data_IF_210096105755
#
_entry.id   IF_210096105755
#
_cell.length_a   1.000
_cell.length_b   1.000
_cell.length_c   1.000
_cell.angle_alpha   90.00
_cell.angle_beta   90.00
_cell.angle_gamma   90.00
#
_symmetry.space_group_name_H-M   'P 1'
#
loop_
_entity.id
_entity.type
_entity.pdbx_description
1 polymer ?
#
# COMPACT_ATOMS: atom_id res chain seq x y z
N UNK A 1 21.58 48.58 -12.21
CA UNK A 1 20.71 48.19 -12.09
C UNK A 1 19.93 47.15 -13.18
N UNK A 2 19.87 46.62 -14.44
CA UNK A 2 19.57 45.69 -15.36
C UNK A 2 20.43 44.67 -15.20
N UNK A 3 21.30 44.72 -14.29
CA UNK A 3 21.98 42.91 -13.85
C UNK A 3 21.55 42.54 -12.54
N UNK A 4 21.03 43.20 -11.59
CA UNK A 4 20.40 42.78 -10.50
C UNK A 4 18.61 42.05 -10.60
N UNK A 5 17.99 42.90 -11.87
CA UNK A 5 16.77 41.86 -12.01
C UNK A 5 16.75 40.39 -12.46
N UNK A 6 18.08 40.26 -13.20
CA UNK A 6 18.44 38.87 -13.61
C UNK A 6 18.97 38.23 -12.78
N UNK A 7 19.08 38.51 -11.93
CA UNK A 7 19.73 37.11 -10.94
C UNK A 7 18.74 37.42 -9.44
N UNK A 8 17.23 38.16 -9.86
CA UNK A 8 16.33 37.91 -9.00
C UNK A 8 15.35 37.01 -9.86
N UNK A 9 15.16 36.53 -10.89
CA UNK A 9 14.95 36.42 -11.80
C UNK A 9 15.09 34.66 -11.91
N UNK A 10 16.61 34.66 -11.80
CA UNK A 10 16.60 33.30 -11.34
C UNK A 10 16.54 32.64 -10.27
N UNK A 11 16.05 33.01 -9.50
CA UNK A 11 15.59 32.60 -7.94
C UNK A 11 14.58 31.93 -8.10
N UNK A 12 13.30 31.97 -9.32
CA UNK A 12 12.12 31.29 -9.50
C UNK A 12 12.42 29.92 -9.64
N UNK A 13 12.74 29.18 -8.37
CA UNK A 13 12.88 28.10 -8.22
C UNK A 13 12.14 27.42 -8.89
N UNK A 14 12.09 26.19 -10.38
CA UNK A 14 11.01 25.56 -10.34
C UNK A 14 10.55 24.85 -9.20
N UNK A 15 9.52 24.61 -8.26
CA UNK A 15 9.00 23.90 -7.48
C UNK A 15 8.50 22.67 -8.71
N UNK A 16 9.43 22.32 -8.90
CA UNK A 16 9.54 20.86 -9.62
C UNK A 16 8.33 20.23 -8.91
N UNK A 17 7.09 19.97 -8.89
CA UNK A 17 5.65 19.15 -8.68
C UNK A 17 6.48 17.50 -8.53
N UNK A 18 7.77 17.07 -7.81
CA UNK A 18 7.02 15.84 -7.43
C UNK A 18 6.55 15.32 -7.07
N UNK A 19 5.37 14.46 -7.77
CA UNK A 19 4.44 13.67 -7.29
C UNK A 19 5.34 12.22 -7.18
N UNK A 20 4.89 11.17 -6.12
CA UNK A 20 5.91 10.46 -5.64
C UNK A 20 4.84 8.68 -5.75
N UNK A 21 3.73 9.04 -6.86
CA UNK A 21 3.27 7.96 -7.37
C UNK A 21 3.02 8.00 -9.03
N UNK A 22 2.75 6.84 -9.32
CA UNK A 22 2.44 6.17 -10.70
C UNK A 22 1.40 5.53 -10.93
N UNK A 23 0.03 6.09 -10.39
CA UNK A 23 -0.93 4.81 -10.28
C UNK A 23 -1.64 5.00 -11.25
N UNK A 24 -2.12 3.72 -11.71
CA UNK A 24 -3.02 3.12 -13.13
C UNK A 24 -4.53 3.24 -12.11
N UNK A 25 -5.17 3.75 -12.34
CA UNK A 25 -6.74 3.65 -11.79
C UNK A 25 -8.07 2.55 -12.94
N UNK A 26 -8.74 1.81 -12.28
CA UNK A 26 -9.56 1.48 -13.17
C UNK A 26 -10.94 1.16 -12.19
N UNK A 27 -12.11 1.32 -13.16
CA UNK A 27 -13.36 1.32 -12.53
C UNK A 27 -14.14 0.31 -13.44
N UNK A 28 -14.67 -0.20 -12.35
CA UNK A 28 -15.88 -1.40 -12.91
C UNK A 28 -16.68 -0.97 -12.04
N UNK A 29 -18.14 -0.58 -13.54
CA UNK A 29 -19.34 -0.71 -12.60
C UNK A 29 -20.68 -1.84 -13.36
N UNK A 30 -19.91 -2.60 -13.84
CA UNK A 30 -20.75 -3.73 -14.72
C UNK A 30 -22.30 -4.16 -13.68
N UNK A 31 -21.83 -4.26 -12.15
CA UNK A 31 -22.73 -4.71 -11.29
C UNK A 31 -23.97 -3.43 -11.57
N UNK A 32 -23.72 -2.11 -12.02
CA UNK A 32 -25.25 -1.14 -11.85
C UNK A 32 -25.72 -1.02 -13.02
N UNK A 33 -27.13 -1.40 -12.85
CA UNK A 33 -27.36 -1.31 -13.97
C UNK A 33 -28.69 -0.05 -14.55
N UNK A 34 -28.66 0.71 -15.50
CA UNK A 34 -29.69 2.07 -15.45
C UNK A 34 -29.50 3.40 -15.60
N UNK A 35 -27.99 3.72 -14.39
CA UNK A 35 -27.47 5.04 -14.55
C UNK A 35 -26.42 5.39 -15.75
N UNK A 36 -26.66 6.91 -15.31
CA UNK A 36 -25.49 7.41 -16.50
C UNK A 36 -23.97 7.20 -16.39
N UNK A 37 -23.37 6.46 -17.87
CA UNK A 37 -22.32 6.38 -17.16
C UNK A 37 -21.26 7.38 -16.98
N UNK A 38 -21.48 8.22 -17.31
CA UNK A 38 -20.67 9.72 -17.17
C UNK A 38 -19.77 10.10 -16.04
N UNK A 39 -21.10 9.65 -14.90
CA UNK A 39 -20.56 10.03 -13.44
C UNK A 39 -19.05 8.70 -13.08
N UNK A 40 -19.15 7.20 -13.99
CA UNK A 40 -17.56 6.92 -13.65
C UNK A 40 -16.50 7.26 -14.34
N UNK A 41 -16.74 7.67 -15.54
CA UNK A 41 -15.75 7.80 -16.28
C UNK A 41 -15.75 9.76 -15.25
N UNK A 42 -15.85 10.45 -15.09
CA UNK A 42 -16.20 11.64 -14.41
C UNK A 42 -15.09 11.24 -12.83
N UNK A 43 -15.61 9.84 -12.82
CA UNK A 43 -15.43 9.56 -11.01
C UNK A 43 -13.21 9.39 -11.47
N UNK A 44 -13.54 8.23 -12.25
CA UNK A 44 -12.24 7.61 -13.48
C UNK A 44 -11.05 8.89 -12.83
N UNK A 45 -11.43 9.91 -13.68
CA UNK A 45 -11.09 11.11 -13.73
C UNK A 45 -10.21 11.94 -12.86
N UNK A 46 -11.42 11.97 -12.18
CA UNK A 46 -11.18 12.96 -10.47
C UNK A 46 -10.25 12.15 -9.63
N UNK A 47 -10.37 10.89 -9.58
CA UNK A 47 -9.20 9.57 -9.47
C UNK A 47 -8.13 9.71 -9.72
N UNK A 48 -7.94 9.64 -10.90
CA UNK A 48 -6.73 9.76 -11.29
C UNK A 48 -5.69 10.68 -11.52
N UNK A 49 -6.47 12.44 -11.09
CA UNK A 49 -6.49 13.36 -11.15
C UNK A 49 -5.22 13.81 -9.99
N UNK A 50 -6.16 13.09 -8.79
CA UNK A 50 -5.86 13.31 -7.22
C UNK A 50 -4.56 12.49 -6.75
N UNK A 51 -4.76 10.97 -7.58
CA UNK A 51 -3.83 10.19 -7.12
C UNK A 51 -2.02 10.95 -7.86
N UNK A 52 -2.33 11.02 -9.39
CA UNK A 52 -1.11 10.98 -9.79
C UNK A 52 -0.88 12.83 -9.98
N UNK A 53 -1.33 13.67 -9.57
CA UNK A 53 -1.37 15.40 -9.88
C UNK A 53 -1.08 15.76 -8.01
N UNK A 54 -1.36 15.38 -7.25
CA UNK A 54 -1.05 15.36 -5.85
C UNK A 54 0.34 15.36 -5.36
N UNK A 55 0.93 16.21 -4.71
CA UNK A 55 2.25 16.23 -3.65
C UNK A 55 1.87 15.51 -2.37
N UNK A 56 2.30 14.18 -2.23
CA UNK A 56 1.88 13.48 -0.80
C UNK A 56 2.79 14.48 0.71
N UNK A 57 4.44 14.01 0.10
CA UNK A 57 5.10 14.23 1.07
C UNK A 57 6.10 15.95 0.48
N UNK A 58 6.95 15.78 1.36
CA UNK A 58 8.03 16.89 0.83
C UNK A 58 9.48 16.42 0.05
N UNK A 59 9.10 15.05 -0.13
CA UNK A 59 10.01 14.30 -0.75
C UNK A 59 10.11 14.46 -2.13
N UNK A 60 11.50 14.53 -2.81
CA UNK A 60 11.56 14.86 -4.27
C UNK A 60 11.67 13.36 -5.26
N UNK A 61 11.17 13.55 -5.75
CA UNK A 61 10.86 11.34 -6.50
C UNK A 61 11.28 12.18 -7.75
N UNK A 62 11.80 11.58 -8.60
CA UNK A 62 12.62 11.64 -10.50
C UNK A 62 11.28 10.90 -10.90
N UNK A 63 11.30 10.81 -12.09
CA UNK A 63 10.21 10.12 -12.98
C UNK A 63 10.26 8.71 -13.13
N UNK A 64 11.80 8.24 -12.70
CA UNK A 64 12.16 7.14 -12.94
C UNK A 64 12.56 6.38 -11.44
N UNK A 65 11.83 6.84 -10.00
CA UNK A 65 12.04 6.87 -9.18
C UNK A 65 10.13 6.37 -8.48
N UNK A 66 9.15 7.25 -9.55
CA UNK A 66 8.22 7.32 -8.88
C UNK A 66 7.59 5.76 -8.41
N UNK A 67 6.58 6.04 -7.81
CA UNK A 67 6.04 4.39 -6.72
C UNK A 67 5.14 3.96 -7.65
N UNK A 68 5.29 2.94 -8.79
CA UNK A 68 4.14 2.16 -9.20
C UNK A 68 3.18 1.55 -8.59
N UNK A 69 2.15 1.94 -8.84
CA UNK A 69 0.80 1.10 -7.71
C UNK A 69 -0.28 1.50 -8.84
N UNK A 70 -1.50 0.47 -8.77
CA UNK A 70 -2.57 0.22 -9.49
C UNK A 70 -3.86 0.03 -8.13
N UNK A 71 -5.28 1.48 -8.72
CA UNK A 71 -6.26 1.04 -7.78
C UNK A 71 -7.88 0.65 -8.89
N UNK A 72 -7.96 -0.18 -8.24
CA UNK A 72 -9.44 -0.53 -8.93
C UNK A 72 -10.55 -0.52 -8.04
N UNK A 73 -11.35 0.56 -7.94
CA UNK A 73 -12.78 0.54 -7.79
C UNK A 73 -14.01 -0.12 -8.53
N UNK A 74 -14.55 -1.32 -7.63
CA UNK A 74 -15.76 -1.99 -8.38
C UNK A 74 -16.62 -1.23 -7.17
N UNK A 75 -17.69 -0.52 -8.03
CA UNK A 75 -18.88 -0.04 -7.88
C UNK A 75 -19.49 -1.13 -8.12
N UNK A 76 -20.43 -1.13 -6.46
CA UNK A 76 -21.27 -2.52 -6.32
C UNK A 76 -23.02 -2.08 -6.46
N UNK A 77 -23.08 -0.34 -5.66
CA UNK A 77 -24.15 0.09 -5.74
C UNK A 77 -23.91 1.79 -5.82
N UNK A 78 -24.90 2.09 -7.29
CA UNK A 78 -25.26 3.51 -6.64
C UNK A 78 -26.55 4.15 -6.97
N UNK A 79 -26.69 4.90 -5.55
CA UNK A 79 -28.20 4.99 -5.54
C UNK A 79 -28.30 6.94 -4.56
N UNK A 80 -29.27 7.91 -5.06
CA UNK A 80 -29.00 9.26 -4.35
C UNK A 80 -28.08 9.70 -4.31
N UNK A 81 -26.63 9.81 -5.07
CA UNK A 81 -25.83 9.77 -5.60
C UNK A 81 -24.71 9.04 -4.34
N UNK A 82 -24.95 7.93 -3.74
CA UNK A 82 -24.28 7.52 -2.51
C UNK A 82 -23.21 6.40 -3.44
N UNK A 83 -22.00 6.01 -3.47
CA UNK A 83 -21.43 5.09 -4.22
C UNK A 83 -20.94 3.59 -2.92
N UNK A 84 -21.65 2.88 -3.20
CA UNK A 84 -21.21 1.59 -2.43
C UNK A 84 -20.18 0.69 -3.17
N UNK A 85 -19.05 0.51 -2.49
CA UNK A 85 -17.65 0.07 -3.63
C UNK A 85 -16.88 -1.45 -2.76
N UNK A 86 -16.29 -1.89 -3.78
CA UNK A 86 -14.64 -2.48 -3.22
C UNK A 86 -13.69 -1.89 -3.71
N UNK A 87 -12.31 -1.56 -3.13
CA UNK A 87 -11.41 -0.73 -3.59
C UNK A 87 -10.41 -2.05 -3.94
N UNK A 88 -9.47 -2.46 -4.91
CA UNK A 88 -8.47 -3.10 -4.88
C UNK A 88 -7.24 -2.53 -5.17
N UNK A 89 -5.71 -2.15 -4.09
CA UNK A 89 -4.92 -1.58 -3.98
C UNK A 89 -4.05 -2.28 -3.71
N UNK A 90 -2.96 -1.73 -5.19
CA UNK A 90 -1.59 -2.55 -5.27
C UNK A 90 -0.63 -1.87 -5.07
N UNK A 91 0.61 -1.93 -5.00
CA UNK A 91 1.59 -1.08 -5.38
C UNK A 91 3.12 -2.24 -5.44
N UNK A 92 4.02 -1.95 -5.82
CA UNK A 92 5.11 -2.65 -6.84
C UNK A 92 6.31 -1.51 -6.79
N UNK A 93 7.82 -2.31 -6.43
CA UNK A 93 8.64 -1.61 -6.96
C UNK A 93 9.93 -2.65 -7.57
N UNK A 94 10.91 -2.06 -8.35
CA UNK A 94 11.87 -2.84 -8.97
C UNK A 94 12.86 -3.43 -7.85
N UNK A 95 13.11 -4.23 -8.05
CA UNK A 95 14.42 -5.50 -7.45
C UNK A 95 15.87 -4.71 -8.24
N UNK A 96 16.52 -4.27 -7.57
CA UNK A 96 18.12 -3.59 -7.78
C UNK A 96 19.38 -4.37 -8.46
N UNK A 97 19.16 -4.69 -9.73
CA UNK A 97 20.16 -4.96 -10.57
C UNK A 97 19.52 -6.32 -11.58
N UNK A 98 17.85 -6.20 -11.23
CA UNK A 98 17.25 -7.24 -11.97
C UNK A 98 16.12 -6.25 -12.86
N UNK A 99 15.43 -7.58 -13.76
CA UNK A 99 14.10 -6.85 -14.21
C UNK A 99 12.99 -7.55 -13.57
N UNK A 100 13.23 -7.94 -12.54
CA UNK A 100 11.80 -8.20 -11.41
C UNK A 100 11.16 -7.09 -10.62
N UNK A 101 10.25 -6.85 -10.77
CA UNK A 101 9.25 -5.63 -9.96
C UNK A 101 8.52 -6.87 -8.73
N UNK A 102 8.76 -6.17 -7.67
CA UNK A 102 8.69 -7.00 -6.57
C UNK A 102 7.43 -6.44 -5.74
N UNK A 103 6.11 -7.31 -5.62
CA UNK A 103 4.64 -6.57 -5.19
C UNK A 103 5.02 -6.12 -3.87
N UNK A 104 4.81 -4.54 -3.28
CA UNK A 104 5.23 -4.19 -2.12
C UNK A 104 3.60 -3.83 -1.06
N UNK A 105 2.68 -3.81 -2.08
CA UNK A 105 1.08 -3.54 -0.80
C UNK A 105 -0.06 -4.45 -1.71
N UNK A 106 -0.71 -5.62 -1.61
CA UNK A 106 -1.92 -5.91 -2.17
C UNK A 106 -3.01 -5.70 -0.82
N UNK A 107 -4.18 -4.85 -1.49
CA UNK A 107 -4.79 -5.34 -0.17
C UNK A 107 -6.57 -4.87 -0.82
N UNK A 108 -7.44 -5.59 -0.81
CA UNK A 108 -8.42 -5.32 -0.69
C UNK A 108 -9.64 -4.88 0.11
N UNK A 109 -10.12 -3.88 -0.09
CA UNK A 109 -11.10 -3.13 0.95
C UNK A 109 -12.88 -3.33 0.67
N UNK A 110 -13.39 -3.83 1.36
CA UNK A 110 -14.72 -4.15 0.87
C UNK A 110 -15.72 -3.04 1.91
N UNK A 111 -15.08 -1.67 2.49
CA UNK A 111 -15.88 -1.23 3.37
C UNK A 111 -15.72 0.62 2.63
N UNK A 112 -15.99 0.54 1.44
CA UNK A 112 -15.92 1.48 0.63
C UNK A 112 -17.59 2.05 0.40
N UNK A 113 -17.41 3.33 0.66
CA UNK A 113 -18.86 4.08 0.71
C UNK A 113 -18.69 5.31 0.64
N UNK A 114 -19.14 6.30 -0.22
CA UNK A 114 -19.13 7.66 -0.20
C UNK A 114 -20.35 8.73 -1.37
N UNK A 115 -20.43 9.61 -0.98
CA UNK A 115 -21.12 10.67 -1.67
C UNK A 115 -20.17 10.79 -3.34
N UNK A 116 -20.97 11.07 -4.40
CA UNK A 116 -19.99 11.61 -5.57
C UNK A 116 -20.87 11.73 -6.50
N UNK A 117 -21.01 13.11 -7.15
CA UNK A 117 -21.57 13.83 -8.30
C UNK A 117 -20.09 14.00 -9.40
N UNK A 118 -21.05 14.06 -10.59
CA UNK A 118 -19.98 14.95 -11.64
C UNK A 118 -19.65 16.24 -11.24
N UNK A 119 -18.30 16.43 -11.20
CA UNK A 119 -17.90 17.91 -11.43
C UNK A 119 -17.19 17.90 -9.18
N UNK A 120 -17.16 16.97 -8.54
CA UNK A 120 -17.33 17.21 -7.03
C UNK A 120 -16.09 17.73 -6.79
N UNK A 121 -15.58 18.72 -6.08
CA UNK A 121 -14.80 19.20 -5.60
C UNK A 121 -13.81 18.03 -4.96
N UNK A 122 -12.46 17.61 -5.90
CA UNK A 122 -11.56 16.66 -4.62
C UNK A 122 -10.54 17.31 -4.01
N UNK A 123 -10.86 18.44 -3.83
CA UNK A 123 -9.65 19.10 -2.84
C UNK A 123 -9.07 18.36 -1.41
N UNK A 124 -8.37 18.28 -0.69
CA UNK A 124 -7.86 17.99 -0.01
C UNK A 124 -7.67 18.77 1.16
N UNK A 125 -8.96 18.59 1.95
CA UNK A 125 -8.90 19.34 3.25
C UNK A 125 -8.48 19.01 4.30
N UNK A 126 -7.71 19.77 5.67
CA UNK A 126 -7.73 18.94 6.85
C UNK A 126 -8.15 17.85 7.65
N UNK A 127 -9.77 18.26 7.41
CA UNK A 127 -10.57 17.45 7.95
C UNK A 127 -11.40 16.39 7.14
N UNK A 128 -10.49 16.03 5.88
CA UNK A 128 -11.10 15.67 4.70
C UNK A 128 -12.55 15.21 4.43
N UNK A 129 -13.36 16.01 4.47
CA UNK A 129 -15.11 16.05 4.26
C UNK A 129 -15.51 15.03 3.19
N UNK A 130 -14.26 14.86 2.53
CA UNK A 130 -14.95 13.74 1.71
C UNK A 130 -14.20 12.61 1.69
N UNK A 131 -15.15 11.16 1.60
CA UNK A 131 -14.59 10.07 2.28
C UNK A 131 -13.91 9.45 1.32
N UNK A 132 -14.54 9.48 -0.55
CA UNK A 132 -13.26 9.24 -1.37
C UNK A 132 -12.07 9.84 -1.49
N UNK A 133 -11.80 11.37 -1.13
CA UNK A 133 -10.32 11.99 -0.79
C UNK A 133 -9.80 11.44 0.19
N UNK A 134 -10.33 10.83 1.32
CA UNK A 134 -9.82 10.75 2.55
C UNK A 134 -9.02 9.28 2.33
N UNK A 135 -10.15 8.69 1.83
CA UNK A 135 -9.42 6.92 1.15
C UNK A 135 -8.36 7.01 0.14
N UNK A 136 -8.19 7.84 -0.90
CA UNK A 136 -7.18 8.24 -1.91
C UNK A 136 -5.83 8.93 -0.77
N UNK A 137 -6.28 9.56 -0.18
CA UNK A 137 -5.10 10.24 0.58
C UNK A 137 -4.57 8.95 1.75
N UNK A 138 -5.22 8.26 2.46
CA UNK A 138 -5.31 7.03 3.16
C UNK A 138 -4.05 5.85 2.62
N UNK A 139 -4.93 5.73 1.14
CA UNK A 139 -3.95 5.02 0.49
C UNK A 139 -2.66 5.28 -0.52
N UNK A 140 -2.47 6.74 -0.37
CA UNK A 140 -1.23 7.07 -1.08
C UNK A 140 -0.04 7.05 0.09
N UNK A 141 -0.49 7.55 1.42
CA UNK A 141 0.52 7.20 2.12
C UNK A 141 1.03 6.16 3.10
N UNK A 142 -0.17 5.42 2.99
CA UNK A 142 0.38 3.75 3.13
C UNK A 142 1.23 3.04 2.20
N UNK A 143 0.94 3.26 0.77
CA UNK A 143 1.72 2.64 -0.19
C UNK A 143 3.06 4.19 0.01
N UNK A 144 3.25 4.88 0.34
CA UNK A 144 4.75 5.46 -0.02
C UNK A 144 5.37 5.10 1.31
N UNK A 145 4.08 4.69 2.58
CA UNK A 145 5.28 4.09 3.91
C UNK A 145 5.84 2.77 3.80
N UNK A 146 4.94 2.00 3.03
CA UNK A 146 5.55 0.71 2.58
C UNK A 146 7.26 1.01 1.81
N UNK A 147 6.73 1.72 0.54
CA UNK A 147 7.98 2.04 -0.13
C UNK A 147 8.91 2.46 0.23
N UNK A 148 9.23 3.34 1.24
CA UNK A 148 9.67 3.76 2.56
C UNK A 148 10.80 2.74 2.98
N UNK A 149 9.85 2.39 3.91
CA UNK A 149 10.38 1.20 4.46
C UNK A 149 11.19 -0.17 3.69
N UNK A 150 10.66 -0.11 2.70
CA UNK A 150 11.50 -1.05 1.56
C UNK A 150 12.82 -0.53 1.84
N UNK A 151 13.12 0.80 1.51
CA UNK A 151 14.71 1.18 1.27
C UNK A 151 14.92 1.95 2.12
N UNK A 152 14.71 2.05 3.79
CA UNK A 152 15.21 2.20 5.25
C UNK A 152 14.54 1.48 6.01
N UNK A 153 15.09 1.27 6.66
CA UNK A 153 14.44 0.97 8.33
C UNK A 153 13.61 1.97 9.20
N UNK A 154 12.27 1.82 8.94
CA UNK A 154 11.17 2.51 9.69
C UNK A 154 10.99 3.33 9.00
N UNK A 155 11.83 3.62 7.40
CA UNK A 155 11.48 5.10 7.07
C UNK A 155 10.38 5.25 6.27
N UNK A 156 8.92 4.69 6.84
CA UNK A 156 8.06 4.95 6.10
C UNK A 156 7.03 5.70 7.47
N UNK A 157 7.43 5.96 8.40
CA UNK A 157 6.82 6.01 9.71
C UNK A 157 6.07 7.90 9.73
N UNK A 158 6.71 8.58 8.60
CA UNK A 158 5.95 9.85 8.60
C UNK A 158 5.02 9.78 7.78
N UNK A 159 4.92 8.95 6.75
CA UNK A 159 3.86 8.71 5.36
C UNK A 159 2.47 7.93 6.60
N UNK A 160 2.80 6.98 7.56
CA UNK A 160 1.90 6.01 8.46
C UNK A 160 1.58 6.78 9.71
N UNK A 161 2.06 7.72 9.77
CA UNK A 161 1.26 9.17 11.13
C UNK A 161 0.35 9.85 10.27
N UNK A 162 0.52 10.03 8.71
CA UNK A 162 -0.11 11.08 8.20
C UNK A 162 -1.49 9.95 7.74
N UNK A 163 -1.33 8.89 7.91
CA UNK A 163 -2.82 7.86 7.24
C UNK A 163 -3.00 7.24 8.61
N UNK A 164 -2.75 7.85 9.86
CA UNK A 164 -3.30 7.64 11.40
C UNK A 164 -4.15 9.01 11.19
N UNK A 165 -3.58 9.95 10.73
CA UNK A 165 -4.15 10.87 11.33
C UNK A 165 -5.57 11.46 10.24
N UNK A 166 -5.57 10.82 8.96
CA UNK A 166 -6.58 10.68 8.44
C UNK A 166 -7.65 9.93 8.93
N UNK A 167 -7.28 8.67 9.79
CA UNK A 167 -7.86 7.30 10.11
C UNK A 167 -8.96 8.00 11.36
N UNK A 168 -8.35 8.97 12.46
CA UNK A 168 -8.78 9.71 13.22
C UNK A 168 -9.71 10.78 13.19
N UNK A 169 -9.65 11.56 12.08
CA UNK A 169 -10.42 12.84 11.40
C UNK A 169 -11.78 11.99 11.22
N UNK A 170 -11.21 10.62 10.10
CA UNK A 170 -12.42 10.31 9.25
C UNK A 170 -13.74 9.41 10.24
N UNK A 171 -13.13 9.02 11.01
CA UNK A 171 -14.23 8.27 12.22
C UNK A 171 -15.14 9.13 12.75
N UNK A 172 -14.89 10.78 13.00
CA UNK A 172 -16.39 11.09 13.54
C UNK A 172 -17.40 11.81 12.21
N UNK A 173 -17.36 11.66 10.88
CA UNK A 173 -18.25 11.97 9.69
C UNK A 173 -19.33 11.20 9.96
N UNK A 174 -20.29 11.61 9.78
CA UNK A 174 -21.59 10.81 9.43
C UNK A 174 -21.78 9.98 8.74
N UNK A 175 -22.61 8.86 9.04
CA UNK A 175 -22.12 7.59 7.47
C UNK A 175 -23.36 8.83 5.79
N UNK A 176 -22.40 8.41 4.64
CA UNK A 176 -21.71 7.23 4.28
C UNK A 176 -20.17 7.48 4.01
N UNK A 177 -19.98 9.03 4.93
CA UNK A 177 -18.31 9.65 4.82
C UNK A 177 -17.38 8.77 5.52
N UNK A 178 -17.89 8.05 7.49
CA UNK A 178 -17.42 7.44 7.79
C UNK A 178 -16.94 6.25 7.79
N UNK A 179 -17.90 5.41 6.64
CA UNK A 179 -17.98 3.62 6.59
C UNK A 179 -16.13 3.19 6.34
N UNK A 180 -16.29 2.40 7.11
CA UNK A 180 -14.80 1.52 7.15
C UNK A 180 -13.63 1.85 7.83
N UNK A 181 -13.92 3.46 8.70
CA UNK A 181 -12.77 4.06 9.77
C UNK A 181 -12.51 3.77 11.25
N UNK A 182 -13.76 2.64 11.03
CA UNK A 182 -13.95 2.57 13.06
C UNK A 182 -13.24 1.45 13.21
N UNK A 183 -12.77 0.99 14.60
CA UNK A 183 -11.98 0.66 15.14
C UNK A 183 -12.77 -0.99 15.20
N UNK A 184 -14.11 -0.98 15.62
CA UNK A 184 -14.62 -1.94 16.08
C UNK A 184 -15.40 -2.33 15.40
N UNK A 185 -15.86 -1.57 13.81
CA UNK A 185 -16.03 -2.57 12.71
C UNK A 185 -15.79 -3.46 12.32
N UNK A 186 -16.75 -4.40 12.22
CA UNK A 186 -16.37 -5.77 11.16
C UNK A 186 -15.57 -5.65 10.36
N UNK A 187 -15.30 -5.37 9.72
CA UNK A 187 -14.27 -4.43 8.77
C UNK A 187 -13.72 -3.44 9.01
N UNK A 188 -13.31 -3.34 10.14
CA UNK A 188 -12.12 -1.96 10.64
C UNK A 188 -11.09 -1.87 10.27
N UNK A 189 -10.08 -2.58 8.82
CA UNK A 189 -9.42 -3.19 8.40
C UNK A 189 -8.47 -1.95 7.94
N UNK A 190 -8.75 -0.45 8.04
CA UNK A 190 -7.85 0.17 7.58
C UNK A 190 -7.16 1.07 9.10
N UNK A 191 -7.93 0.88 9.97
CA UNK A 191 -7.55 1.39 11.33
C UNK A 191 -6.46 0.41 12.16
N UNK A 192 -7.25 -1.00 12.11
CA UNK A 192 -6.20 -2.29 12.06
C UNK A 192 -5.03 -2.30 12.28
N UNK A 193 -4.84 -2.09 10.47
CA UNK A 193 -3.74 -1.79 9.03
C UNK A 193 -2.06 -0.88 10.66
N UNK A 194 -3.13 0.36 10.23
CA UNK A 194 -2.38 1.62 10.56
C UNK A 194 -1.80 1.05 11.85
N UNK A 195 -2.80 1.00 12.71
CA UNK A 195 -2.55 0.73 14.26
C UNK A 195 -1.14 -0.26 14.37
N UNK A 196 -1.54 -1.62 13.67
CA UNK A 196 -0.18 -2.52 13.78
C UNK A 196 1.11 -2.17 13.04
N UNK A 197 0.98 -1.16 12.34
CA UNK A 197 2.14 -0.29 11.73
C UNK A 197 3.18 0.40 12.47
N UNK A 198 2.16 1.14 13.52
CA UNK A 198 2.62 2.30 14.05
C UNK A 198 2.70 1.68 15.49
N UNK A 199 2.59 0.33 16.13
CA UNK A 199 2.97 -0.33 17.37
C UNK A 199 4.04 -0.91 17.26
N UNK A 200 5.04 -0.19 18.49
CA UNK A 200 6.05 -0.66 19.07
C UNK A 200 6.12 -2.41 19.10
N UNK A 201 5.00 -2.59 19.45
CA UNK A 201 5.16 -4.60 19.12
C UNK A 201 5.49 -4.73 18.10
N UNK A 202 5.53 -4.32 17.01
CA UNK A 202 5.52 -4.38 15.30
C UNK A 202 6.64 -4.10 14.96
N UNK A 203 7.44 -3.03 15.37
CA UNK A 203 9.04 -2.74 15.03
C UNK A 203 9.40 -3.24 14.51
N UNK A 204 10.15 -4.86 14.80
CA UNK A 204 11.17 -5.91 14.17
C UNK A 204 9.95 -6.05 12.82
N UNK A 205 9.26 -5.97 12.64
CA UNK A 205 8.52 -6.79 11.31
C UNK A 205 8.66 -5.51 10.58
N UNK A 206 8.60 -4.52 11.18
CA UNK A 206 8.43 -3.11 10.10
C UNK A 206 10.04 -3.07 9.94
N UNK A 207 11.06 -3.04 10.53
CA UNK A 207 12.53 -3.27 10.15
C UNK A 207 12.81 -4.29 9.43
N UNK A 208 11.95 -5.86 9.34
CA UNK A 208 12.24 -7.11 8.53
C UNK A 208 11.68 -6.46 6.91
N UNK A 209 10.99 -6.03 6.68
CA UNK A 209 10.29 -5.13 5.25
C UNK A 209 11.56 -4.89 4.81
N UNK A 210 12.24 -4.01 5.67
CA UNK A 210 13.59 -3.51 4.96
C UNK A 210 14.53 -4.84 4.64
N UNK A 211 14.56 -5.30 5.52
CA UNK A 211 15.82 -6.69 5.67
C UNK A 211 15.38 -7.85 4.23
N UNK A 212 13.82 -7.75 4.14
CA UNK A 212 13.57 -8.79 2.97
C UNK A 212 13.33 -8.07 1.43
N UNK A 213 13.28 -6.33 1.79
CA UNK A 213 13.47 -6.09 0.05
C UNK A 213 15.25 -5.69 -0.56
N UNK A 214 16.02 -5.07 0.26
CA UNK A 214 17.24 -4.06 0.29
C UNK A 214 18.15 -5.30 0.99
N UNK A 215 18.20 -6.11 1.82
CA UNK A 215 19.29 -7.22 2.14
C UNK A 215 19.09 -8.34 1.67
N UNK A 216 17.73 -8.67 1.14
CA UNK A 216 17.27 -10.00 0.36
C UNK A 216 17.19 -9.87 -1.01
N UNK A 217 16.05 -9.64 -1.22
CA UNK A 217 15.67 -9.44 -2.95
C UNK A 217 16.86 -8.85 -3.37
N UNK A 218 16.84 -7.07 -3.51
CA UNK A 218 18.18 -6.72 -4.02
C UNK A 218 19.42 -7.18 -4.02
N UNK A 219 19.99 -7.67 -3.35
CA UNK A 219 21.37 -8.57 -3.60
C UNK A 219 21.00 -9.77 -4.17
N UNK A 220 20.17 -10.49 -4.71
CA UNK A 220 19.79 -11.69 -5.27
C UNK A 220 20.67 -11.66 -6.68
N UNK A 221 21.09 -10.09 -7.31
CA UNK A 221 22.01 -10.51 -8.32
C UNK A 221 23.20 -10.50 -7.81
N UNK A 222 23.99 -9.89 -6.64
CA UNK A 222 25.19 -10.08 -6.13
C UNK A 222 25.60 -11.41 -5.72
N UNK A 223 24.62 -11.98 -4.55
CA UNK A 223 24.82 -12.90 -3.86
C UNK A 223 23.91 -13.46 -3.30
N UNK A 224 23.29 -14.73 -4.16
CA UNK A 224 21.82 -15.41 -4.05
C UNK A 224 21.48 -16.30 -2.96
N UNK A 225 22.83 -17.14 -1.97
CA UNK A 225 22.88 -17.93 -0.88
C UNK A 225 22.46 -16.82 0.80
N UNK A 226 23.66 -15.58 0.36
CA UNK A 226 23.29 -14.80 1.55
C UNK A 226 21.92 -13.97 1.70
N UNK A 227 21.52 -13.86 0.39
CA UNK A 227 20.18 -12.93 0.21
C UNK A 227 19.43 -13.66 0.47
N UNK A 228 19.09 -15.02 0.18
CA UNK A 228 17.73 -16.00 0.53
C UNK A 228 17.85 -16.40 2.12
N UNK A 229 18.90 -16.22 2.73
CA UNK A 229 19.38 -16.74 4.13
C UNK A 229 18.72 -15.32 5.30
N UNK A 230 18.91 -14.45 4.46
CA UNK A 230 18.39 -12.78 4.93
C UNK A 230 16.89 -13.09 5.10
N UNK A 231 16.25 -13.42 3.89
CA UNK A 231 14.96 -13.30 4.03
C UNK A 231 14.43 -14.25 4.85
N UNK A 232 15.06 -15.82 5.07
CA UNK A 232 14.84 -16.92 5.56
C UNK A 232 14.84 -16.18 7.31
N UNK A 233 15.84 -15.51 7.78
CA UNK A 233 15.82 -15.30 8.68
C UNK A 233 14.80 -14.69 9.87
N UNK A 234 14.83 -13.27 8.88
CA UNK A 234 13.61 -12.62 9.05
C UNK A 234 12.26 -12.51 9.30
N UNK A 235 11.95 -13.67 8.68
CA UNK A 235 10.56 -14.70 8.67
C UNK A 235 9.97 -15.01 10.10
N UNK A 236 11.21 -14.93 11.10
CA UNK A 236 10.64 -15.42 12.11
C UNK A 236 9.79 -14.05 12.78
N UNK A 237 9.78 -12.77 12.71
CA UNK A 237 9.48 -11.63 12.86
C UNK A 237 7.61 -11.82 12.79
N UNK A 238 7.34 -12.88 11.71
CA UNK A 238 6.13 -13.19 11.44
C UNK A 238 5.49 -13.62 12.29
N UNK A 239 5.91 -14.97 13.06
CA UNK A 239 5.44 -15.99 13.66
C UNK A 239 5.51 -15.04 15.31
N UNK A 240 6.25 -14.02 15.77
CA UNK A 240 6.55 -13.51 17.06
C UNK A 240 5.92 -12.72 17.28
N UNK A 241 5.09 -11.69 16.04
CA UNK A 241 3.70 -10.71 15.75
C UNK A 241 2.13 -11.62 15.94
N UNK A 242 2.42 -13.07 15.49
CA UNK A 242 1.34 -14.20 15.20
C UNK A 242 1.34 -14.47 16.35
N UNK A 243 1.86 -14.54 17.35
CA UNK A 243 2.07 -14.78 18.49
C UNK A 243 1.19 -13.78 19.60
N UNK A 244 1.95 -12.77 19.07
CA UNK A 244 1.21 -11.54 20.06
C UNK A 244 -0.56 -11.07 19.91
N UNK A 245 -0.56 -11.01 18.46
CA UNK A 245 -1.79 -10.90 17.42
C UNK A 245 -2.08 -11.76 16.80
N UNK A 246 -2.75 -12.47 16.69
CA UNK A 246 -3.36 -13.69 15.52
C UNK A 246 -3.91 -12.88 14.58
N UNK A 247 -3.48 -13.35 13.36
CA UNK A 247 -4.41 -12.78 11.89
C UNK A 247 -4.28 -10.73 11.97
N UNK A 248 -3.14 -10.77 13.27
CA UNK A 248 -3.05 -8.74 12.91
C UNK A 248 -2.93 -8.45 11.08
N UNK A 249 -3.52 -7.61 10.55
CA UNK A 249 -3.77 -6.99 9.08
C UNK A 249 -2.29 -7.00 9.01
N UNK A 250 -1.62 -5.95 9.86
CA UNK A 250 -0.24 -6.32 8.93
C UNK A 250 0.42 -7.39 8.12
N UNK A 251 0.18 -8.42 8.76
CA UNK A 251 0.64 -9.79 8.39
C UNK A 251 0.16 -10.46 8.05
N UNK A 252 -1.23 -10.52 7.58
CA UNK A 252 -2.10 -10.25 6.53
C UNK A 252 -1.89 -10.32 5.31
N UNK A 253 -2.01 -8.43 5.28
CA UNK A 253 -1.40 -7.92 4.34
C UNK A 253 0.62 -8.62 3.41
N UNK A 254 1.25 -8.46 4.66
CA UNK A 254 2.18 -9.28 4.09
C UNK A 254 2.64 -10.51 3.39
N UNK A 255 1.88 -11.76 3.97
CA UNK A 255 1.65 -12.61 2.84
C UNK A 255 1.02 -12.80 2.33
N UNK A 256 -0.42 -12.24 2.28
CA UNK A 256 -1.01 -12.57 1.01
C UNK A 256 -0.15 -11.32 -0.39
N UNK A 257 0.59 -10.44 0.12
CA UNK A 257 1.36 -9.86 -1.21
C UNK A 257 2.52 -10.87 -1.22
N UNK A 258 3.44 -11.53 -0.44
CA UNK A 258 4.37 -12.01 -0.66
C UNK A 258 4.56 -13.74 -0.89
N UNK A 259 3.68 -14.20 -0.19
CA UNK A 259 3.34 -15.66 -0.38
C UNK A 259 4.17 -16.18 -1.26
N UNK A 260 3.31 -15.68 -2.81
CA UNK A 260 4.31 -16.42 -4.08
C UNK A 260 5.71 -16.29 -4.31
N UNK A 261 5.81 -15.36 -3.72
CA UNK A 261 7.44 -14.76 -4.08
C UNK A 261 8.10 -15.71 -2.92
N UNK A 262 7.70 -15.59 -2.10
CA UNK A 262 8.55 -16.50 -1.00
C UNK A 262 8.73 -17.56 -1.69
N UNK A 263 7.40 -18.17 -1.95
CA UNK A 263 7.75 -19.68 -2.56
C UNK A 263 8.40 -19.99 -3.49
N UNK A 264 8.82 -19.00 -4.46
CA UNK A 264 9.71 -18.74 -5.42
C UNK A 264 11.18 -18.55 -5.28
N UNK A 265 11.27 -18.05 -4.04
CA UNK A 265 12.92 -18.20 -3.88
C UNK A 265 13.25 -19.30 -3.48
N UNK A 266 12.16 -19.84 -2.86
CA UNK A 266 12.93 -21.05 -1.76
C UNK A 266 12.48 -22.39 -2.67
N UNK A 267 11.48 -22.68 -3.18
CA UNK A 267 11.14 -23.93 -3.51
C UNK A 267 12.12 -24.49 -4.14
N UNK A 268 13.09 -24.23 -5.60
CA UNK A 268 14.15 -24.83 -6.05
C UNK A 268 15.34 -24.58 -5.96
N UNK A 269 15.71 -23.52 -4.73
CA UNK A 269 17.02 -22.97 -4.41
C UNK A 269 17.26 -23.43 -2.70
N UNK A 270 16.65 -23.18 -2.18
CA UNK A 270 16.54 -23.36 -0.64
C UNK A 270 17.45 -24.45 0.11
N UNK A 271 17.83 -24.49 0.92
CA UNK A 271 18.07 -25.50 1.56
C UNK A 271 17.31 -26.37 2.51
N UNK A 272 17.27 -27.79 2.47
CA UNK A 272 16.14 -28.27 3.76
C UNK A 272 16.18 -28.03 4.63
N UNK A 273 17.00 -27.25 5.73
CA UNK A 273 16.59 -26.17 6.54
C UNK A 273 16.08 -25.44 6.49
N UNK A 274 16.17 -24.36 5.10
CA UNK A 274 15.35 -23.29 4.87
C UNK A 274 14.14 -23.35 4.70
N UNK A 275 14.08 -24.44 3.85
CA UNK A 275 12.60 -25.30 3.03
C UNK A 275 11.66 -25.26 4.40
N UNK A 276 11.92 -25.99 5.33
CA UNK A 276 11.36 -26.63 6.54
C UNK A 276 10.66 -25.29 7.39
N UNK A 277 12.03 -24.25 7.76
CA UNK A 277 11.79 -23.06 8.57
C UNK A 277 10.65 -22.24 7.73
N UNK A 278 10.92 -22.00 6.46
CA UNK A 278 9.64 -21.20 6.22
C UNK A 278 8.23 -22.01 6.24
N UNK A 279 7.93 -23.04 5.68
CA UNK A 279 6.81 -23.81 5.83
C UNK A 279 6.34 -23.93 6.78
N UNK A 280 7.19 -24.12 8.02
CA UNK A 280 6.20 -24.10 9.80
C UNK A 280 6.01 -22.29 9.70
N UNK A 281 6.93 -21.60 9.43
CA UNK A 281 5.95 -20.58 9.24
C UNK A 281 4.99 -20.17 8.81
N UNK A 282 5.15 -20.37 7.35
CA UNK A 282 4.27 -19.36 7.10
C UNK A 282 3.12 -20.06 6.39
N UNK A 283 2.50 -21.60 7.42
CA UNK A 283 1.67 -22.13 7.48
C UNK A 283 1.13 -21.99 8.97
N UNK A 284 1.70 -21.21 10.08
CA UNK A 284 1.55 -21.01 11.23
C UNK A 284 0.90 -19.44 11.14
N UNK A 285 1.46 -18.51 9.76
CA UNK A 285 0.77 -17.49 10.13
C UNK A 285 0.07 -17.49 9.05
N UNK A 286 -0.59 -18.26 8.05
CA UNK A 286 -1.35 -18.47 7.02
C UNK A 286 -2.11 -19.76 6.49
N UNK A 287 -2.78 -19.97 7.59
CA UNK A 287 -3.34 -21.81 7.39
C UNK A 287 -4.26 -21.81 6.26
N UNK A 288 -4.79 -20.84 6.10
CA UNK A 288 -5.61 -20.92 4.57
C UNK A 288 -4.83 -21.07 3.74
N UNK A 289 -3.42 -21.04 3.17
CA UNK A 289 -2.74 -21.01 2.14
C UNK A 289 -1.86 -22.14 2.03
N UNK A 290 -2.05 -23.46 3.05
CA UNK A 290 -1.12 -24.73 2.90
C UNK A 290 -0.87 -25.36 1.73
N UNK A 291 -1.83 -25.17 0.58
CA UNK A 291 -1.82 -25.46 -1.02
C UNK A 291 -0.91 -25.08 -1.74
N UNK A 292 -0.38 -23.76 -1.18
CA UNK A 292 0.78 -22.73 -1.97
C UNK A 292 2.04 -23.11 -0.97
N UNK A 293 1.97 -23.60 -0.22
CA UNK A 293 3.31 -23.99 0.50
C UNK A 293 4.05 -24.87 0.15
N UNK A 294 3.06 -26.44 -0.09
CA UNK A 294 3.01 -26.94 -0.55
C UNK A 294 4.06 -27.56 -1.53
N UNK A 295 3.90 -26.90 -2.35
CA UNK A 295 4.79 -26.44 -3.48
C UNK A 295 6.23 -26.07 -3.11
N UNK A 296 6.69 -26.05 -1.84
CA UNK A 296 8.27 -25.68 -1.17
C UNK A 296 8.97 -27.31 -1.06
N UNK A 297 8.09 -28.10 -1.25
CA UNK A 297 8.14 -29.79 -1.00
C UNK A 297 8.42 -30.24 -2.17
N UNK A 298 7.54 -29.64 -2.96
CA UNK A 298 7.59 -30.60 -4.66
C UNK A 298 9.21 -30.49 -5.35
N UNK A 299 10.00 -31.15 -5.48
CA UNK A 299 11.05 -31.39 -6.10
C UNK A 299 10.97 -31.42 -7.35
#
# INVERSE_FOLDING_TARGET
>A
MKKIFLLITLAVSFVANAQELRCNITINHQQVQGTNQQVFDALKKSVENLMNNTRWTDMTFKEEEKIDCSLGIIVKKYEDNIMTCEMQVQARRPVWGSNYNTPLFNFRDISVAFAYREFDDMTITPDYKNNLVALLAYYAYVIIGYDLDSFQKLGGSGAFAQAENIVTVSQSRSEPENTGWKAFEKNGKRYELISNLLDERFRKFREYFYDYHRLGLDMMSTNVVNARAKIAEGLQSLMDVNRLQPQAQAIVVFVDTKKDEIVSVFAKHGTSDEIAKVYDIMTAVNPTSVNIYDKLKEK
#
